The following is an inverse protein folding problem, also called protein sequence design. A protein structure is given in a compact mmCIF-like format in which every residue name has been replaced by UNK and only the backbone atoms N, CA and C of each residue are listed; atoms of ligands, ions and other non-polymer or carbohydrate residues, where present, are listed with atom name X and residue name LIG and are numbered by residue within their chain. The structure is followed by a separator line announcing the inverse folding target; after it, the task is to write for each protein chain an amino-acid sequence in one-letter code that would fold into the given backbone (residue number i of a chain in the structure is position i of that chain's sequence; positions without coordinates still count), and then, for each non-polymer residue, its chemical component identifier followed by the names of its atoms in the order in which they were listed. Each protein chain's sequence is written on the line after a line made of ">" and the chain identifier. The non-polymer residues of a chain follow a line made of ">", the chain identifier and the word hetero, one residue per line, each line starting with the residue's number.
data_IF_617516013593
#
_entry.id   IF_617516013593
#
_cell.length_a   1.000
_cell.length_b   1.000
_cell.length_c   1.000
_cell.angle_alpha   90.00
_cell.angle_beta   90.00
_cell.angle_gamma   90.00
#
_symmetry.space_group_name_H-M   'P 1'
#
loop_
_entity.id
_entity.type
_entity.pdbx_description
1 polymer ?
#
# COMPACT_ATOMS: atom_id res chain seq x y z
N UNK A 1 15.60 -19.01 -4.10
CA UNK A 1 14.69 -19.04 -5.30
C UNK A 1 16.09 -18.76 -6.22
N UNK A 2 16.71 -18.80 -7.35
CA UNK A 2 17.28 -18.27 -7.89
C UNK A 2 17.08 -16.80 -8.36
N UNK A 3 18.18 -16.04 -8.30
CA UNK A 3 17.45 -14.72 -8.57
C UNK A 3 17.02 -14.30 -10.00
N UNK A 4 17.45 -15.02 -10.92
CA UNK A 4 16.43 -14.76 -12.36
C UNK A 4 15.20 -15.41 -12.41
N UNK A 5 14.74 -16.42 -11.71
CA UNK A 5 14.03 -17.25 -11.69
C UNK A 5 12.80 -15.72 -10.86
N UNK A 6 13.35 -15.28 -9.34
CA UNK A 6 12.83 -14.38 -9.16
C UNK A 6 12.52 -13.29 -9.63
N UNK A 7 13.22 -12.05 -10.31
CA UNK A 7 13.10 -11.24 -11.09
C UNK A 7 12.08 -11.89 -12.29
N UNK A 8 12.30 -12.52 -12.49
CA UNK A 8 10.98 -13.32 -13.79
C UNK A 8 9.70 -13.35 -12.92
N UNK A 9 9.96 -13.64 -12.50
CA UNK A 9 8.41 -13.84 -11.07
C UNK A 9 7.61 -12.41 -11.01
N UNK A 10 8.58 -11.32 -10.10
CA UNK A 10 8.37 -10.50 -9.64
C UNK A 10 7.97 -9.20 -10.87
N UNK A 11 8.47 -9.48 -11.90
CA UNK A 11 7.79 -8.70 -13.27
C UNK A 11 6.55 -8.94 -13.76
N UNK A 12 6.60 -10.59 -13.77
CA UNK A 12 4.52 -10.86 -13.81
C UNK A 12 4.35 -10.66 -13.08
N UNK A 13 4.01 -10.49 -11.53
CA UNK A 13 3.21 -10.06 -10.59
C UNK A 13 3.02 -8.55 -10.59
N UNK A 14 3.70 -7.46 -10.91
CA UNK A 14 3.91 -6.13 -11.06
C UNK A 14 3.23 -6.23 -12.80
N UNK A 15 3.14 -6.81 -13.18
CA UNK A 15 2.18 -6.71 -14.75
C UNK A 15 0.50 -7.06 -14.38
N UNK A 16 0.49 -7.83 -13.17
CA UNK A 16 -0.74 -8.31 -13.03
C UNK A 16 -1.26 -7.41 -12.21
N UNK A 17 -0.34 -6.28 -11.37
CA UNK A 17 -0.79 -5.54 -9.85
C UNK A 17 -1.30 -4.46 -11.15
N UNK A 18 -0.68 -3.73 -12.11
CA UNK A 18 -1.16 -3.00 -12.86
C UNK A 18 -2.47 -3.07 -13.80
N UNK A 19 -2.76 -4.17 -14.19
CA UNK A 19 -3.80 -4.70 -14.48
C UNK A 19 -5.02 -4.36 -13.47
N UNK A 20 -4.68 -5.15 -11.96
CA UNK A 20 -5.62 -4.91 -10.85
C UNK A 20 -5.86 -3.72 -10.43
N UNK A 21 -4.79 -2.65 -10.79
CA UNK A 21 -4.72 -1.07 -10.41
C UNK A 21 -6.19 -0.40 -11.17
N UNK A 22 -5.92 -1.23 -12.48
CA UNK A 22 -6.66 -0.60 -13.41
C UNK A 22 -8.52 -0.99 -13.51
N UNK A 23 -8.17 -2.48 -13.00
CA UNK A 23 -9.94 -2.49 -12.65
C UNK A 23 -10.17 -2.21 -11.21
N UNK A 24 -9.75 -1.17 -10.34
CA UNK A 24 -10.20 -0.82 -9.47
C UNK A 24 -10.06 0.54 -9.85
N UNK A 25 -10.17 1.11 -10.92
CA UNK A 25 -10.15 3.09 -11.25
C UNK A 25 -11.38 2.36 -11.84
N UNK A 26 -11.28 1.28 -12.82
CA UNK A 26 -12.91 0.82 -13.27
C UNK A 26 -14.04 0.86 -13.10
N UNK A 27 -13.73 0.19 -11.86
CA UNK A 27 -15.00 -0.56 -10.62
C UNK A 27 -15.37 0.67 -9.94
N UNK A 28 -14.63 1.42 -9.82
CA UNK A 28 -14.32 2.24 -8.64
C UNK A 28 -14.37 1.25 -7.10
N UNK A 29 -13.77 0.53 -6.50
CA UNK A 29 -13.59 -0.18 -6.00
C UNK A 29 -12.30 0.30 -5.49
N UNK A 30 -12.22 -0.33 -3.51
CA UNK A 30 -11.66 0.13 -3.15
C UNK A 30 -10.61 -0.51 -2.00
N UNK A 31 -9.62 -0.76 -2.18
CA UNK A 31 -8.38 -1.56 -1.34
C UNK A 31 -7.37 -0.92 -0.23
N UNK A 32 -7.45 -1.59 0.37
CA UNK A 32 -6.35 -1.09 1.75
C UNK A 32 -5.65 -2.39 2.12
N UNK A 33 -4.38 -1.96 1.97
CA UNK A 33 -3.32 -2.97 2.33
C UNK A 33 -2.17 -2.32 3.35
N UNK A 34 -2.67 -3.20 4.46
CA UNK A 34 -1.94 -3.12 5.66
C UNK A 34 -0.73 -4.16 6.08
N UNK A 35 0.68 -3.29 5.83
CA UNK A 35 1.98 -4.02 5.94
C UNK A 35 2.30 -3.72 7.53
N UNK A 36 2.69 -4.55 8.28
CA UNK A 36 3.01 -4.96 9.96
C UNK A 36 3.99 -5.77 9.90
N UNK A 37 4.75 -5.93 11.17
CA UNK A 37 5.79 -6.64 11.21
C UNK A 37 6.52 -5.61 11.88
N UNK A 38 8.32 -7.43 12.51
CA UNK A 38 9.07 -6.16 13.54
C UNK A 38 9.94 -5.31 12.20
N UNK A 39 10.71 -4.94 13.12
CA UNK A 39 11.56 -3.95 12.49
C UNK A 39 13.08 -4.68 11.68
N UNK A 40 13.03 -4.12 10.52
CA UNK A 40 13.87 -5.24 9.15
C UNK A 40 13.32 -6.49 8.68
N UNK A 41 12.11 -6.84 9.62
CA UNK A 41 11.42 -7.90 8.78
C UNK A 41 11.22 -7.61 7.38
N UNK A 42 11.90 -6.39 6.34
CA UNK A 42 11.41 -6.38 5.01
C UNK A 42 10.15 -5.68 4.06
N UNK A 43 9.19 -5.01 5.08
CA UNK A 43 8.12 -4.25 5.26
C UNK A 43 8.24 -3.14 4.05
N UNK A 44 9.39 -2.30 4.31
CA UNK A 44 9.60 -1.14 2.91
C UNK A 44 9.96 -1.50 1.24
N UNK A 45 10.92 -2.96 1.43
CA UNK A 45 11.24 -3.17 0.27
C UNK A 45 10.18 -4.46 -0.32
N UNK A 46 9.11 -4.84 0.64
CA UNK A 46 8.02 -5.05 -0.08
C UNK A 46 6.87 -4.25 -0.63
N UNK A 47 6.73 -3.19 0.05
CA UNK A 47 6.34 -2.01 -0.84
C UNK A 47 6.45 -1.50 -1.84
N UNK A 48 7.89 -1.23 -1.93
CA UNK A 48 8.86 -0.59 -2.86
C UNK A 48 8.50 -1.63 -4.40
N UNK A 49 8.51 -3.09 -3.89
CA UNK A 49 8.22 -3.61 -4.96
C UNK A 49 7.05 -4.07 -5.68
N UNK A 50 5.36 -3.89 -4.81
CA UNK A 50 4.55 -3.65 -4.93
C UNK A 50 4.23 -2.44 -5.93
N UNK A 51 4.78 -1.42 -5.56
CA UNK A 51 4.37 0.17 -5.91
C UNK A 51 5.04 0.67 -6.71
N UNK A 52 5.98 -0.26 -7.62
CA UNK A 52 7.33 0.45 -8.46
C UNK A 52 6.22 0.49 -9.65
N UNK A 53 5.51 0.17 -10.26
CA UNK A 53 4.99 0.13 -11.14
C UNK A 53 3.24 0.90 -11.25
N UNK A 54 2.86 1.27 -10.56
CA UNK A 54 1.06 1.57 -10.16
C UNK A 54 1.34 2.88 -9.99
N UNK A 55 0.60 3.76 -10.84
CA UNK A 55 0.06 5.31 -10.81
C UNK A 55 0.18 5.77 -9.54
N UNK A 56 1.18 6.44 -8.92
CA UNK A 56 0.86 7.13 -7.39
C UNK A 56 -0.23 8.17 -7.50
N UNK A 57 -0.89 8.11 -8.52
CA UNK A 57 -2.46 9.26 -7.97
C UNK A 57 -3.80 8.17 -7.59
N UNK A 58 -3.33 6.63 -8.12
CA UNK A 58 -4.77 6.11 -7.63
C UNK A 58 -4.18 4.89 -6.48
N UNK A 59 -2.88 4.66 -6.39
CA UNK A 59 -2.28 4.10 -5.00
C UNK A 59 -1.20 4.78 -4.47
N UNK A 60 -1.55 5.09 -2.96
CA UNK A 60 -0.23 5.77 -2.27
C UNK A 60 -0.06 4.86 -1.24
N UNK A 61 1.18 5.25 -0.41
CA UNK A 61 1.49 5.16 0.69
C UNK A 61 1.39 5.91 1.79
N UNK A 62 0.87 5.16 3.18
CA UNK A 62 0.73 6.25 4.53
C UNK A 62 1.51 5.35 5.21
N UNK A 63 2.25 6.35 5.81
CA UNK A 63 3.22 6.27 6.83
C UNK A 63 3.14 6.79 7.64
N UNK A 64 1.99 6.97 8.54
CA UNK A 64 1.62 7.89 9.71
C UNK A 64 2.66 7.91 10.81
N UNK A 65 3.42 9.19 11.39
CA UNK A 65 4.21 9.44 12.16
C UNK A 65 3.48 8.99 13.80
N UNK A 66 4.57 9.12 14.55
CA UNK A 66 4.07 8.99 16.25
C UNK A 66 2.73 10.20 16.26
N UNK A 67 1.73 10.01 17.05
CA UNK A 67 0.39 10.47 17.11
C UNK A 67 0.62 11.90 17.65
N UNK A 68 0.46 12.96 17.42
CA UNK A 68 0.40 14.32 18.06
C UNK A 68 -0.09 14.27 19.43
N UNK A 69 0.10 15.11 20.26
CA UNK A 69 -0.66 15.32 21.50
C UNK A 69 -1.98 15.57 21.22
N UNK A 70 -2.23 15.97 20.47
CA UNK A 70 -4.16 16.09 19.77
C UNK A 70 -4.82 14.77 19.43
N UNK A 71 -3.69 13.78 18.74
CA UNK A 71 -4.31 12.77 18.16
C UNK A 71 -4.48 11.41 18.85
N UNK A 72 -3.61 11.15 20.08
CA UNK A 72 -3.44 11.17 21.85
C UNK A 72 -4.96 11.21 22.17
N UNK A 73 -5.01 12.20 22.43
CA UNK A 73 -6.69 12.20 23.12
C UNK A 73 -7.87 12.62 22.05
N UNK A 74 -7.72 12.04 20.76
CA UNK A 74 -8.52 11.37 20.32
C UNK A 74 -9.15 9.99 19.96
N UNK A 75 -10.23 9.60 19.10
CA UNK A 75 -10.30 8.21 18.99
C UNK A 75 -9.38 7.76 18.32
N UNK A 76 -8.40 6.78 18.79
CA UNK A 76 -7.43 5.61 18.10
C UNK A 76 -7.54 5.50 16.94
N UNK A 77 -8.57 5.34 16.42
CA UNK A 77 -9.00 5.06 14.82
C UNK A 77 -9.24 6.31 14.18
N UNK A 78 -9.40 7.67 14.61
CA UNK A 78 -10.12 8.33 13.46
C UNK A 78 -8.54 8.73 12.89
N UNK A 79 -7.51 9.24 13.15
CA UNK A 79 -6.52 9.58 12.14
C UNK A 79 -6.17 8.31 11.11
N UNK A 80 -6.70 7.30 11.16
CA UNK A 80 -6.90 6.45 10.17
C UNK A 80 -8.11 6.36 8.92
N UNK A 81 -8.84 6.47 9.39
CA UNK A 81 -10.32 6.65 8.96
C UNK A 81 -10.52 8.02 7.77
N UNK A 82 -9.46 9.01 8.54
CA UNK A 82 -9.26 9.69 7.41
C UNK A 82 -8.27 9.52 6.22
N UNK A 83 -7.72 8.32 6.40
CA UNK A 83 -6.47 8.04 4.98
C UNK A 83 -7.42 6.90 4.49
N UNK A 84 -8.72 6.35 4.58
CA UNK A 84 -9.05 5.34 3.71
C UNK A 84 -9.54 5.80 2.65
N UNK A 85 -9.62 4.56 1.53
CA UNK A 85 -9.23 4.88 0.06
C UNK A 85 -10.75 5.72 -0.21
N UNK A 86 -10.79 6.67 -1.29
CA UNK A 86 -12.55 6.64 -1.85
C UNK A 86 -12.09 6.14 -3.29
N UNK A 87 -13.48 5.87 -3.80
CA UNK A 87 -13.58 5.00 -4.92
C UNK A 87 -12.38 5.01 -6.33
N UNK A 88 -11.61 3.77 -6.31
CA UNK A 88 -10.74 3.51 -7.25
C UNK A 88 -9.51 4.20 -6.74
N UNK A 89 -9.66 4.04 -5.29
CA UNK A 89 -8.48 3.97 -4.94
C UNK A 89 -7.72 2.86 -4.06
N UNK A 90 -6.24 2.93 -4.24
CA UNK A 90 -5.35 2.18 -3.45
C UNK A 90 -4.74 2.66 -2.49
N UNK A 91 -4.47 2.21 -1.38
CA UNK A 91 -4.06 2.87 0.45
C UNK A 91 -3.26 1.58 0.80
N UNK A 92 -1.99 1.73 0.85
CA UNK A 92 -1.00 0.88 1.74
C UNK A 92 -0.66 1.56 2.83
N UNK A 93 -0.82 1.39 3.88
CA UNK A 93 -0.33 1.38 5.14
C UNK A 93 0.70 0.86 5.67
N UNK A 94 2.11 2.05 5.81
CA UNK A 94 3.20 1.30 6.24
C UNK A 94 3.54 1.45 7.71
N UNK A 95 3.30 0.07 8.19
CA UNK A 95 3.46 0.20 9.91
C UNK A 95 4.77 -0.64 10.24
#
# INVERSE_FOLDING_TARGET
>A
MDNKAYEKELKRLQAELVDMQQWVVETGARVVIIMEGRDAAGKGSAIKRITQYLNPRTARIEALPAPSSREQGQWYFQRYVEKLPTAGEIVIFDR
#
